data_IF_647612484806
#
_entry.id   IF_647612484806
#
_cell.length_a   1.000
_cell.length_b   1.000
_cell.length_c   1.000
_cell.angle_alpha   90.00
_cell.angle_beta   90.00
_cell.angle_gamma   90.00
#
_symmetry.space_group_name_H-M   'P 1'
#
loop_
_entity.id
_entity.type
_entity.pdbx_description
1 polymer ?
#
# COMPACT_ATOMS: atom_id res chain seq x y z
N UNK A 1 -9.57 23.18 -5.43
CA UNK A 1 -10.52 24.09 -4.17
C UNK A 1 -11.09 23.23 -3.61
N UNK A 2 -10.91 23.04 -2.32
CA UNK A 2 -12.08 22.29 -1.16
C UNK A 2 -13.27 22.80 -0.74
N UNK A 3 -14.27 21.82 -0.86
CA UNK A 3 -15.37 21.93 -1.19
C UNK A 3 -16.19 23.19 -0.19
N UNK A 4 -15.21 22.83 1.23
CA UNK A 4 -15.73 23.47 2.60
C UNK A 4 -15.93 25.15 2.14
N UNK A 5 -14.77 25.84 0.83
CA UNK A 5 -14.58 26.87 1.12
C UNK A 5 -16.04 27.38 -0.30
N UNK A 6 -16.19 26.32 -0.78
CA UNK A 6 -17.38 26.76 -1.98
C UNK A 6 -18.47 27.25 -0.85
N UNK A 7 -19.31 26.61 0.40
CA UNK A 7 -19.91 26.35 0.63
C UNK A 7 -19.93 27.77 1.90
N UNK A 8 -18.76 27.73 2.46
CA UNK A 8 -18.41 29.00 2.76
C UNK A 8 -18.87 30.68 2.17
N UNK A 9 -18.15 29.90 1.24
CA UNK A 9 -18.37 31.50 0.12
C UNK A 9 -20.08 32.00 -0.26
N UNK A 10 -20.44 30.87 -0.17
CA UNK A 10 -22.02 31.05 -0.29
C UNK A 10 -22.88 31.73 1.15
N UNK A 11 -22.51 30.59 1.93
CA UNK A 11 -23.50 31.30 3.09
C UNK A 11 -23.29 32.48 3.29
N UNK A 12 -21.84 33.26 3.31
CA UNK A 12 -21.37 34.70 3.34
C UNK A 12 -22.08 35.66 2.08
N UNK A 13 -22.93 34.99 1.38
CA UNK A 13 -23.40 35.90 0.16
C UNK A 13 -25.21 36.60 0.38
N UNK A 14 -25.74 35.32 1.79
CA UNK A 14 -27.20 35.86 1.35
C UNK A 14 -27.75 36.75 2.74
N UNK A 15 -26.80 37.72 3.09
CA UNK A 15 -27.93 38.55 3.74
C UNK A 15 -28.81 39.61 3.67
N UNK A 16 -29.79 39.36 3.19
CA UNK A 16 -30.75 39.88 2.63
C UNK A 16 -32.13 39.39 3.26
N UNK A 17 -33.12 40.34 3.41
CA UNK A 17 -34.52 39.48 4.31
C UNK A 17 -35.31 38.05 3.46
N UNK A 18 -34.66 37.91 2.43
CA UNK A 18 -35.30 36.61 2.23
C UNK A 18 -34.09 35.35 2.31
N UNK A 19 -33.70 35.92 3.17
CA UNK A 19 -31.95 35.33 3.85
C UNK A 19 -32.04 33.93 4.51
N UNK A 20 -33.03 33.55 5.46
CA UNK A 20 -33.72 32.73 6.15
C UNK A 20 -34.26 31.17 5.29
N UNK A 21 -34.49 30.91 4.16
CA UNK A 21 -35.44 30.26 3.86
C UNK A 21 -34.39 29.79 2.68
N UNK A 22 -33.58 30.56 2.04
CA UNK A 22 -32.47 30.71 1.08
C UNK A 22 -31.04 29.91 1.99
N UNK A 23 -30.75 30.30 3.26
CA UNK A 23 -29.86 30.17 4.22
C UNK A 23 -30.08 28.50 4.29
N UNK A 24 -31.44 28.14 4.69
CA UNK A 24 -32.05 26.91 4.90
C UNK A 24 -31.38 25.63 3.87
N UNK A 25 -31.68 26.02 2.79
CA UNK A 25 -31.62 25.34 1.74
C UNK A 25 -29.81 25.23 0.91
N UNK A 26 -29.27 26.60 1.54
CA UNK A 26 -27.50 26.32 0.94
C UNK A 26 -27.11 24.89 2.49
N UNK A 27 -27.62 25.54 3.64
CA UNK A 27 -27.29 24.06 4.70
C UNK A 27 -27.79 23.05 4.40
N UNK A 28 -28.76 23.02 3.85
CA UNK A 28 -28.97 21.31 3.42
C UNK A 28 -28.52 20.98 2.25
N UNK A 29 -28.46 21.97 0.79
CA UNK A 29 -27.24 21.37 0.45
C UNK A 29 -25.97 21.35 0.55
N UNK A 30 -25.39 21.91 1.76
CA UNK A 30 -24.21 21.42 2.07
C UNK A 30 -23.89 20.44 2.74
N UNK A 31 -25.24 20.30 3.54
CA UNK A 31 -25.00 18.53 4.60
C UNK A 31 -25.11 17.74 3.20
N UNK A 32 -26.09 17.77 2.27
CA UNK A 32 -26.62 17.00 1.49
C UNK A 32 -24.95 16.69 0.72
N UNK A 33 -24.19 17.42 0.01
CA UNK A 33 -22.72 17.43 -0.10
C UNK A 33 -21.97 16.97 0.63
N UNK A 34 -21.72 17.61 1.87
CA UNK A 34 -21.09 16.59 3.21
C UNK A 34 -21.24 14.96 3.16
N UNK A 35 -22.54 14.56 3.05
CA UNK A 35 -23.31 12.70 3.58
C UNK A 35 -22.41 12.29 2.08
N UNK A 36 -22.54 13.41 1.16
CA UNK A 36 -22.16 12.19 0.19
C UNK A 36 -20.45 12.28 -0.21
N UNK A 37 -19.77 13.11 -0.28
CA UNK A 37 -18.73 13.11 0.05
C UNK A 37 -17.97 12.00 0.91
N UNK A 38 -18.81 11.87 2.56
CA UNK A 38 -18.58 11.15 3.21
C UNK A 38 -18.58 9.72 2.33
N UNK A 39 -19.62 9.10 1.74
CA UNK A 39 -19.65 8.31 1.38
C UNK A 39 -18.85 7.70 0.47
N UNK A 40 -18.47 8.46 -0.31
CA UNK A 40 -17.13 8.48 -1.38
C UNK A 40 -15.94 8.04 -0.20
N UNK A 41 -15.80 8.70 0.31
CA UNK A 41 -14.06 8.51 1.26
C UNK A 41 -14.70 6.79 1.89
N UNK A 42 -15.93 6.53 2.74
CA UNK A 42 -16.15 5.06 3.24
C UNK A 42 -15.95 4.21 1.92
N UNK A 43 -16.16 4.51 0.86
CA UNK A 43 -15.85 3.93 -0.26
C UNK A 43 -14.75 3.65 -0.76
N UNK A 44 -13.76 4.64 -0.81
CA UNK A 44 -12.56 4.35 -1.00
C UNK A 44 -11.61 3.40 -0.16
N UNK A 45 -11.92 3.74 1.51
CA UNK A 45 -11.06 2.78 2.59
C UNK A 45 -11.83 1.73 2.49
N UNK A 46 -12.64 0.82 2.18
CA UNK A 46 -13.09 -0.35 1.92
C UNK A 46 -12.35 -0.73 0.90
N UNK A 47 -12.02 0.14 0.04
CA UNK A 47 -11.42 -0.19 -1.64
C UNK A 47 -10.04 -0.57 -0.74
N UNK A 48 -9.58 0.76 -0.47
CA UNK A 48 -8.11 0.59 -0.07
C UNK A 48 -7.95 -0.30 0.50
N UNK A 49 -8.76 -0.92 1.83
CA UNK A 49 -8.31 -2.08 2.62
C UNK A 49 -8.25 -3.27 2.32
N UNK A 50 -9.60 -3.27 0.77
CA UNK A 50 -9.45 -5.35 0.04
C UNK A 50 -7.88 -4.71 -0.41
N UNK A 51 -7.70 -3.74 -1.03
CA UNK A 51 -6.45 -3.71 -1.82
C UNK A 51 -4.58 -4.07 -1.01
N UNK A 52 -5.23 -3.74 0.25
CA UNK A 52 -4.68 -4.32 0.85
C UNK A 52 -3.82 -5.20 1.66
N UNK A 53 -5.09 -6.31 1.68
CA UNK A 53 -5.13 -7.88 2.38
C UNK A 53 -5.01 -8.35 0.94
N UNK A 54 -5.35 -8.29 -0.50
CA UNK A 54 -4.81 -9.00 -1.28
C UNK A 54 -3.67 -9.13 -1.48
N UNK A 55 -2.87 -7.77 -1.55
CA UNK A 55 -1.51 -7.56 -1.59
C UNK A 55 -0.46 -8.14 -0.55
N UNK A 56 -1.47 -8.53 0.65
CA UNK A 56 -0.51 -8.93 1.88
C UNK A 56 -1.08 -10.33 1.69
N UNK A 57 -1.96 -10.81 1.55
CA UNK A 57 -1.65 -12.38 1.06
C UNK A 57 -0.76 -12.83 -0.21
N UNK A 58 -1.27 -11.74 -1.05
CA UNK A 58 0.14 -11.95 -2.42
C UNK A 58 1.76 -12.33 -1.73
N UNK A 59 2.37 -11.58 -1.31
CA UNK A 59 3.01 -11.36 -0.34
C UNK A 59 3.59 -12.87 0.87
N UNK A 60 2.35 -12.95 1.33
CA UNK A 60 2.14 -14.18 2.09
C UNK A 60 2.82 -15.75 1.40
N UNK A 61 1.96 -15.69 0.23
CA UNK A 61 2.42 -17.09 -0.84
C UNK A 61 3.62 -16.89 -1.35
N UNK A 62 4.17 -15.58 -1.86
CA UNK A 62 5.67 -15.31 -2.28
C UNK A 62 6.73 -15.52 -1.38
N UNK A 63 6.40 -14.86 -0.22
CA UNK A 63 7.73 -15.75 1.11
C UNK A 63 7.01 -17.36 0.86
N UNK A 64 6.39 -17.97 0.84
CA UNK A 64 5.78 -19.51 1.07
C UNK A 64 6.93 -19.87 0.09
N UNK A 65 6.70 -19.74 -1.41
CA UNK A 65 7.39 -19.98 -2.34
C UNK A 65 9.22 -19.78 -2.14
N UNK A 66 9.36 -18.66 -1.15
CA UNK A 66 11.20 -18.69 -1.13
C UNK A 66 11.53 -18.97 0.59
N UNK A 67 11.24 -20.38 1.26
CA UNK A 67 11.30 -20.01 2.40
C UNK A 67 12.44 -20.03 3.19
N UNK A 68 13.55 -20.65 2.34
CA UNK A 68 15.03 -20.28 2.39
C UNK A 68 15.48 -18.74 2.49
N UNK A 69 14.93 -17.86 1.87
CA UNK A 69 15.16 -16.39 1.84
C UNK A 69 14.29 -15.45 2.44
N UNK A 70 13.24 -15.63 2.88
CA UNK A 70 12.14 -14.57 3.39
C UNK A 70 12.23 -14.58 4.81
N UNK A 71 12.18 -13.95 5.26
CA UNK A 71 12.69 -13.18 6.31
C UNK A 71 11.85 -11.73 7.13
N UNK A 72 11.11 -11.85 8.16
CA UNK A 72 10.42 -10.55 8.62
C UNK A 72 11.36 -10.16 9.70
N UNK A 73 11.27 -8.51 9.55
CA UNK A 73 12.17 -7.87 10.71
C UNK A 73 11.01 -6.75 10.54
N UNK A 74 11.72 -6.31 12.35
CA UNK A 74 10.76 -5.42 12.78
C UNK A 74 11.92 -4.06 11.98
N UNK A 75 10.71 -3.05 11.53
CA UNK A 75 11.52 -1.94 11.02
C UNK A 75 12.17 -0.82 11.90
N UNK A 76 13.44 -0.83 11.97
CA UNK A 76 14.37 0.68 12.88
C UNK A 76 13.92 1.80 13.06
N UNK A 77 12.73 2.30 12.13
CA UNK A 77 12.53 3.79 12.37
C UNK A 77 11.09 3.78 12.85
N UNK A 78 10.41 3.28 13.67
CA UNK A 78 8.97 3.43 14.34
C UNK A 78 8.56 2.40 15.98
N UNK A 79 8.94 3.22 16.80
CA UNK A 79 8.28 3.06 18.07
C UNK A 79 7.54 1.87 18.21
N UNK A 80 7.00 1.39 19.79
CA UNK A 80 6.39 0.71 19.90
C UNK A 80 5.10 -0.33 19.77
N UNK A 81 4.49 0.18 18.28
CA UNK A 81 3.92 -0.29 17.53
C UNK A 81 4.21 -0.39 15.73
N UNK A 82 5.52 -0.99 15.81
CA UNK A 82 6.19 -0.56 14.85
C UNK A 82 5.82 -1.37 13.66
N UNK A 83 6.01 -0.75 12.14
CA UNK A 83 5.81 -1.36 10.62
C UNK A 83 7.22 -2.64 10.82
N UNK A 84 6.77 -3.60 10.18
CA UNK A 84 7.67 -4.82 9.68
C UNK A 84 7.84 -4.78 8.29
N UNK A 85 8.79 -4.79 8.49
CA UNK A 85 9.65 -5.34 7.13
C UNK A 85 9.34 -6.88 6.52
N UNK A 86 8.89 -7.14 5.21
CA UNK A 86 9.05 -8.48 4.66
C UNK A 86 10.58 -8.50 3.95
N UNK A 87 11.68 -9.48 4.22
CA UNK A 87 12.49 -9.19 3.48
C UNK A 87 12.37 -10.67 2.31
N UNK A 88 13.10 -10.57 1.03
CA UNK A 88 13.33 -11.74 0.40
C UNK A 88 14.37 -11.53 -0.41
N UNK A 89 15.21 -12.18 -0.90
CA UNK A 89 16.10 -12.28 -2.31
C UNK A 89 15.52 -12.80 -3.22
N UNK A 90 15.96 -12.46 -4.63
CA UNK A 90 15.40 -12.64 -5.94
C UNK A 90 15.92 -12.21 -6.75
N UNK A 91 17.13 -12.68 -7.54
CA UNK A 91 17.77 -12.69 -8.69
C UNK A 91 19.14 -11.96 -8.40
N UNK A 92 19.33 -12.00 -7.10
CA UNK A 92 20.93 -11.69 -6.27
C UNK A 92 20.63 -10.23 -5.19
N UNK A 93 18.93 -10.12 -5.63
CA UNK A 93 19.09 -8.79 -5.06
C UNK A 93 17.66 -8.65 -3.92
N UNK A 94 17.94 -8.08 -2.53
CA UNK A 94 17.34 -8.11 -1.71
C UNK A 94 15.94 -7.06 -2.07
N UNK A 95 14.51 -7.64 -1.81
CA UNK A 95 13.57 -6.97 -1.90
C UNK A 95 12.86 -6.65 -0.55
N UNK A 96 12.00 -5.57 -0.77
CA UNK A 96 11.62 -5.52 0.70
C UNK A 96 10.33 -4.31 0.84
N UNK A 97 9.36 -4.83 1.45
CA UNK A 97 8.15 -4.90 1.42
C UNK A 97 7.51 -4.17 3.27
N UNK A 98 6.70 -3.55 3.54
CA UNK A 98 6.20 -2.72 4.58
C UNK A 98 5.01 -3.39 4.84
N UNK A 99 5.26 -4.30 5.82
CA UNK A 99 4.06 -4.73 6.54
C UNK A 99 3.42 -4.23 7.72
N UNK A 100 2.16 -3.91 7.55
CA UNK A 100 1.20 -3.30 8.74
C UNK A 100 1.58 -4.54 10.07
N UNK A 101 1.11 -4.12 11.55
CA UNK A 101 1.24 -5.76 12.18
C UNK A 101 -0.02 -6.32 12.44
N UNK A 102 -1.42 -5.76 11.90
CA UNK A 102 -2.14 -6.42 11.38
C UNK A 102 -2.19 -7.45 10.67
N UNK A 103 -1.30 -7.42 9.63
CA UNK A 103 -0.94 -8.63 8.49
C UNK A 103 0.13 -9.52 8.77
N UNK A 104 0.39 -9.44 10.04
CA UNK A 104 1.99 -10.50 10.87
C UNK A 104 1.26 -11.97 10.42
N UNK A 105 -0.10 -12.27 11.17
CA UNK A 105 -0.29 -13.72 10.89
C UNK A 105 -0.26 -14.39 9.82
N UNK A 106 -0.15 -13.50 8.80
CA UNK A 106 -0.22 -14.43 7.56
C UNK A 106 0.94 -14.98 7.02
N UNK A 107 1.80 -14.50 7.92
CA UNK A 107 3.27 -14.89 7.37
C UNK A 107 3.87 -14.92 8.40
N UNK A 108 3.28 -16.39 9.49
CA UNK A 108 3.52 -16.91 10.36
C UNK A 108 4.34 -18.45 10.27
N UNK A 109 4.30 -18.51 8.80
CA UNK A 109 5.74 -19.28 8.72
C UNK A 109 6.52 -18.87 7.68
N UNK A 110 7.07 -17.80 8.03
CA UNK A 110 7.93 -17.03 7.52
C UNK A 110 8.92 -16.86 8.88
N UNK A 111 10.74 -16.71 8.60
CA UNK A 111 11.57 -16.82 9.89
C UNK A 111 11.18 -15.61 10.54
N UNK A 112 11.01 -15.12 11.79
CA UNK A 112 11.40 -13.93 12.17
C UNK A 112 12.54 -13.60 12.38
N UNK A 113 13.40 -12.48 12.26
CA UNK A 113 14.81 -12.27 12.73
C UNK A 113 15.12 -10.69 13.46
N UNK A 114 15.44 -10.59 14.52
CA UNK A 114 15.57 -9.81 15.21
C UNK A 114 16.55 -8.42 14.17
N UNK A 115 16.10 -7.37 14.75
CA UNK A 115 16.68 -6.28 13.07
C UNK A 115 18.54 -6.36 13.76
N UNK A 116 19.71 -6.42 12.67
CA UNK A 116 20.94 -6.93 12.98
C UNK A 116 21.30 -5.48 13.35
N UNK A 117 22.02 -5.35 14.77
CA UNK A 117 22.59 -4.19 14.88
C UNK A 117 23.47 -3.45 14.32
N UNK A 118 23.74 -4.28 13.05
CA UNK A 118 24.91 -3.87 11.99
C UNK A 118 24.43 -2.30 11.27
N UNK A 119 25.08 -1.20 11.85
CA UNK A 119 24.46 -0.15 10.65
C UNK A 119 24.23 -0.27 9.72
N UNK A 120 22.81 0.18 9.23
CA UNK A 120 22.89 -0.25 7.81
C UNK A 120 23.58 0.77 7.11
N UNK A 121 24.45 -0.18 6.04
CA UNK A 121 25.53 0.68 5.36
C UNK A 121 24.38 1.73 4.45
N UNK A 122 24.87 3.01 5.14
CA UNK A 122 23.59 3.95 4.85
C UNK A 122 23.58 4.06 2.96
N UNK A 123 22.34 3.29 2.94
CA UNK A 123 21.42 3.09 1.51
C UNK A 123 21.46 5.14 1.04
N UNK A 124 22.12 5.20 0.29
CA UNK A 124 22.43 6.36 -0.45
C UNK A 124 20.93 6.64 -1.01
N UNK A 125 20.43 8.07 -1.60
CA UNK A 125 19.60 7.86 -2.20
C UNK A 125 19.22 7.52 -3.26
N UNK A 126 18.53 6.38 -3.09
CA UNK A 126 17.66 5.87 -4.29
C UNK A 126 17.22 4.52 -3.77
N UNK A 127 15.88 3.96 -3.42
CA UNK A 127 15.53 2.61 -3.86
C UNK A 127 15.73 1.94 -4.38
N UNK A 128 16.79 1.51 -5.54
CA UNK A 128 16.79 1.20 -7.29
C UNK A 128 15.24 0.82 -7.30
N UNK A 129 14.98 1.44 -8.48
CA UNK A 129 13.35 0.78 -8.61
C UNK A 129 13.36 -0.62 -8.59
N UNK A 130 12.34 -1.25 -7.35
CA UNK A 130 12.36 -2.53 -6.91
C UNK A 130 11.59 -3.03 -7.92
N UNK A 131 10.13 -2.16 -8.51
CA UNK A 131 9.62 -2.66 -9.49
C UNK A 131 9.98 -3.28 -11.32
N UNK A 132 11.03 -2.30 -11.20
CA UNK A 132 11.83 -2.30 -12.70
C UNK A 132 12.66 -3.86 -12.51
N UNK A 133 13.39 -4.22 -10.95
CA UNK A 133 14.03 -5.33 -10.72
C UNK A 133 13.40 -6.40 -10.94
N UNK A 134 12.13 -6.66 -10.39
CA UNK A 134 11.22 -7.73 -10.65
C UNK A 134 11.07 -7.73 -11.61
N UNK A 135 10.23 -6.70 -12.50
CA UNK A 135 9.87 -6.82 -13.62
C UNK A 135 11.05 -7.74 -14.97
N UNK A 136 12.41 -7.02 -14.62
CA UNK A 136 13.61 -7.34 -15.41
C UNK A 136 13.39 -9.41 -14.66
N UNK A 137 13.87 -9.51 -13.49
CA UNK A 137 14.41 -10.90 -13.17
C UNK A 137 12.86 -11.76 -14.31
N UNK A 138 11.58 -11.43 -13.83
CA UNK A 138 10.77 -12.23 -14.32
C UNK A 138 10.84 -12.32 -15.47
N UNK A 139 11.19 -11.74 -16.36
CA UNK A 139 11.52 -11.82 -17.51
C UNK A 139 12.62 -12.99 -18.38
N UNK A 140 13.83 -12.96 -17.36
CA UNK A 140 14.87 -13.52 -17.39
C UNK A 140 14.45 -14.75 -17.09
N UNK A 141 13.43 -15.10 -15.98
CA UNK A 141 12.69 -16.47 -15.83
C UNK A 141 12.34 -16.96 -16.94
N UNK A 142 11.25 -16.12 -17.30
CA UNK A 142 10.73 -17.00 -18.46
C UNK A 142 11.60 -17.10 -20.27
N UNK A 143 12.07 -16.72 -20.15
CA UNK A 143 13.01 -16.86 -21.39
C UNK A 143 13.99 -18.12 -21.11
N UNK A 144 14.43 -18.37 -19.59
CA UNK A 144 15.76 -19.45 -19.92
C UNK A 144 14.56 -20.49 -19.50
N UNK A 145 13.29 -21.08 -19.06
CA UNK A 145 12.00 -21.46 -19.01
C UNK A 145 12.30 -22.13 -21.05
N UNK A 146 11.75 -21.17 -21.54
CA UNK A 146 12.06 -21.16 -23.35
C UNK A 146 13.03 -22.00 -23.79
N UNK A 147 14.07 -21.59 -23.49
CA UNK A 147 15.57 -22.03 -23.61
C UNK A 147 15.65 -23.75 -22.99
N UNK A 148 15.06 -23.97 -22.07
CA UNK A 148 14.79 -25.56 -21.52
C UNK A 148 13.82 -26.17 -22.09
N UNK A 149 12.22 -25.62 -22.39
CA UNK A 149 11.59 -26.69 -23.33
C UNK A 149 11.96 -27.49 -24.25
N UNK A 150 12.72 -28.84 -24.96
CA UNK A 150 12.78 -28.88 -26.12
C UNK A 150 11.36 -29.30 -26.05
N UNK A 151 11.35 -28.63 -27.71
CA UNK A 151 9.77 -29.47 -28.58
C UNK A 151 9.88 -31.26 -28.36
N UNK A 152 8.47 -31.48 -27.89
CA UNK A 152 8.14 -33.30 -28.34
C UNK A 152 8.56 -33.66 -29.35
N UNK A 153 9.91 -34.54 -29.79
CA UNK A 153 10.15 -35.18 -30.95
C UNK A 153 8.45 -35.51 -31.55
N UNK A 154 8.31 -35.25 -32.86
CA UNK A 154 7.21 -35.93 -33.47
C UNK A 154 6.97 -37.02 -33.33
#
# INVERSE_FOLDING_TARGET
MPPALLCLLRLLRARGTGSRHRLALDLDDCRQELARWQRHADSYERELTRISRERADLLAWLAALHPSSAVVTPATDTGPGGTHLLRLMAGERLLSWRLPPADLPLFAHVRYAEPTVVPPRREGPRIPDQATHIRRHTRLLALEEALFTTPPDP
#
